data_IF_831927170959
#
_entry.id   IF_831927170959
#
_cell.length_a   1.000
_cell.length_b   1.000
_cell.length_c   1.000
_cell.angle_alpha   90.00
_cell.angle_beta   90.00
_cell.angle_gamma   90.00
#
_symmetry.space_group_name_H-M   'P 1'
#
loop_
_entity.id
_entity.type
_entity.pdbx_description
1 polymer ?
#
# COMPACT_ATOMS: atom_id res chain seq x y z
N UNK A 1 -2.81 9.97 -5.99
CA UNK A 1 -2.46 10.39 -4.81
C UNK A 1 -1.10 11.36 -4.82
N UNK A 2 -0.17 10.74 -5.36
CA UNK A 2 1.18 11.44 -5.95
C UNK A 2 1.22 12.73 -6.40
N UNK A 3 -0.14 12.73 -7.35
CA UNK A 3 -0.29 13.87 -8.02
C UNK A 3 -1.38 14.07 -7.54
N UNK A 4 -2.05 14.31 -6.48
CA UNK A 4 -2.97 15.47 -5.70
C UNK A 4 -4.15 14.90 -5.84
N UNK A 5 -4.24 14.06 -6.97
CA UNK A 5 -5.62 13.28 -7.46
C UNK A 5 -6.62 12.49 -6.60
N UNK A 6 -7.68 12.56 -6.32
CA UNK A 6 -8.74 11.52 -5.52
C UNK A 6 -8.32 10.22 -5.99
N UNK A 7 -8.27 9.31 -4.91
CA UNK A 7 -8.36 7.92 -5.30
C UNK A 7 -9.71 7.00 -4.45
N UNK A 8 -10.24 6.10 -5.22
CA UNK A 8 -11.26 5.24 -4.20
C UNK A 8 -11.91 5.75 -3.52
N UNK A 9 -12.37 6.76 -3.55
CA UNK A 9 -13.17 8.39 -2.67
C UNK A 9 -11.91 8.75 -1.18
N UNK A 10 -10.83 8.38 -1.46
CA UNK A 10 -9.45 9.03 -0.52
C UNK A 10 -8.98 9.90 -1.20
N UNK A 11 -9.35 11.40 -0.71
CA UNK A 11 -8.75 12.91 -0.97
C UNK A 11 -7.67 13.30 -0.63
N UNK A 12 -6.40 12.95 -1.12
CA UNK A 12 -5.67 14.00 -0.29
C UNK A 12 -5.52 15.26 -0.21
N UNK A 13 -4.92 16.27 0.81
CA UNK A 13 -4.96 17.46 1.13
C UNK A 13 -3.74 18.12 0.20
N UNK A 14 -3.21 17.29 -0.53
CA UNK A 14 -2.07 17.90 -1.45
C UNK A 14 -1.00 16.69 -1.88
N UNK A 15 -0.58 17.02 -3.56
CA UNK A 15 0.41 16.29 -4.00
C UNK A 15 1.13 15.28 -2.66
N UNK A 16 0.77 13.92 -2.11
CA UNK A 16 1.61 13.30 -1.10
C UNK A 16 2.90 13.17 -1.73
N UNK A 17 4.13 13.47 -1.46
CA UNK A 17 5.62 12.51 -1.41
C UNK A 17 5.28 11.50 -0.91
N UNK A 18 5.52 10.43 -2.19
CA UNK A 18 5.39 8.80 -1.73
C UNK A 18 6.88 8.45 -1.92
N UNK A 19 7.08 7.70 -0.78
CA UNK A 19 8.65 6.79 -1.54
C UNK A 19 8.00 5.54 -1.69
N UNK A 20 7.80 4.85 -2.54
CA UNK A 20 7.37 3.01 -2.97
C UNK A 20 8.59 2.22 -2.80
N UNK A 21 8.67 1.76 -1.88
CA UNK A 21 9.76 0.34 -1.77
C UNK A 21 9.21 -0.72 -2.27
N UNK A 22 10.10 -1.16 -3.45
CA UNK A 22 9.75 -2.18 -3.79
C UNK A 22 10.96 -3.92 -4.28
N UNK A 23 10.24 -5.22 -3.53
CA UNK A 23 11.39 -6.31 -3.43
C UNK A 23 10.84 -7.34 -4.40
N UNK A 24 9.81 -7.40 -5.01
CA UNK A 24 9.48 -8.08 -6.15
C UNK A 24 9.36 -8.08 -7.69
N UNK A 25 9.21 -7.05 -8.03
CA UNK A 25 9.13 -6.39 -9.35
C UNK A 25 10.59 -5.43 -9.97
N UNK A 26 10.57 -5.92 -11.45
CA UNK A 26 11.86 -5.32 -11.76
C UNK A 26 11.24 -4.21 -12.56
N UNK A 27 12.31 -3.12 -12.44
CA UNK A 27 12.04 -1.62 -13.58
C UNK A 27 10.90 -2.16 -14.75
N UNK A 28 11.29 -2.84 -15.23
CA UNK A 28 10.44 -2.87 -16.50
C UNK A 28 9.17 -2.74 -16.50
N UNK A 29 8.93 -3.93 -15.58
CA UNK A 29 7.15 -4.32 -15.41
C UNK A 29 6.39 -2.96 -14.42
N UNK A 30 7.12 -2.53 -13.52
CA UNK A 30 6.80 -1.24 -13.13
C UNK A 30 6.09 0.34 -14.20
N UNK A 31 7.21 0.33 -15.16
CA UNK A 31 7.22 1.15 -16.52
C UNK A 31 6.06 0.91 -16.67
N UNK A 32 5.64 -0.65 -17.47
CA UNK A 32 4.66 -1.28 -17.76
C UNK A 32 3.10 -0.58 -17.51
N UNK A 33 3.51 -0.92 -15.90
CA UNK A 33 2.64 -0.94 -15.12
C UNK A 33 1.49 0.76 -15.03
N UNK A 34 2.99 1.80 -15.05
CA UNK A 34 2.45 2.92 -15.26
C UNK A 34 2.37 3.96 -16.65
N UNK A 35 2.66 2.91 -17.51
CA UNK A 35 2.29 3.39 -18.77
C UNK A 35 0.36 2.85 -19.32
N UNK A 36 0.48 1.91 -18.61
CA UNK A 36 -0.53 1.61 -18.59
C UNK A 36 -1.95 2.60 -18.13
N UNK A 37 -1.64 3.45 -17.03
CA UNK A 37 -2.29 4.38 -16.75
C UNK A 37 -2.96 5.56 -17.90
N UNK A 38 -3.75 5.57 -17.93
CA UNK A 38 -4.05 6.88 -18.87
C UNK A 38 -4.00 8.09 -18.34
N UNK A 39 -3.34 8.41 -18.22
CA UNK A 39 -3.06 9.64 -17.25
C UNK A 39 -1.98 11.22 -18.00
N UNK A 40 -3.03 12.30 -17.46
CA UNK A 40 -2.77 13.15 -18.40
C UNK A 40 -0.93 14.19 -17.90
N UNK A 41 -0.39 14.75 -18.73
CA UNK A 41 0.83 14.80 -18.86
C UNK A 41 0.86 16.04 -17.84
N UNK A 42 0.61 16.54 -17.45
CA UNK A 42 0.55 17.29 -16.26
C UNK A 42 0.43 16.56 -15.01
N UNK A 43 -0.37 15.78 -14.48
CA UNK A 43 -0.37 15.06 -13.69
C UNK A 43 0.92 13.59 -13.36
N UNK A 44 1.64 13.38 -14.82
CA UNK A 44 2.87 13.01 -14.60
C UNK A 44 3.93 13.53 -14.04
N UNK A 45 3.61 14.75 -14.43
CA UNK A 45 4.75 15.88 -13.89
C UNK A 45 5.09 16.14 -12.91
N UNK A 46 3.80 16.13 -11.51
CA UNK A 46 3.20 16.38 -10.34
C UNK A 46 3.90 14.82 -10.03
N UNK A 47 3.36 13.48 -10.79
CA UNK A 47 3.47 12.25 -9.94
C UNK A 47 5.50 12.25 -9.86
N UNK A 48 5.93 12.91 -10.88
CA UNK A 48 7.31 12.74 -11.03
C UNK A 48 8.48 13.64 -9.84
N UNK A 49 7.69 14.69 -9.40
CA UNK A 49 7.96 15.37 -8.26
C UNK A 49 8.03 15.05 -6.73
N UNK A 50 7.07 14.45 -6.90
CA UNK A 50 6.13 13.46 -5.54
C UNK A 50 6.21 12.23 -5.48
N UNK A 51 7.04 11.40 -6.25
CA UNK A 51 6.70 9.91 -6.07
C UNK A 51 8.34 9.13 -6.64
N UNK A 52 9.18 8.37 -5.63
CA UNK A 52 10.12 7.57 -5.68
C UNK A 52 10.01 6.43 -5.91
N UNK A 53 10.27 5.61 -6.56
CA UNK A 53 10.50 4.39 -6.83
C UNK A 53 11.82 3.51 -6.64
N UNK A 54 11.84 2.96 -5.31
CA UNK A 54 13.15 2.58 -4.86
C UNK A 54 13.06 1.00 -4.82
N UNK A 55 13.65 0.05 -6.12
CA UNK A 55 13.51 -1.03 -5.99
C UNK A 55 14.73 -1.58 -4.97
N UNK A 56 14.77 -2.12 -4.28
CA UNK A 56 15.87 -2.56 -3.30
C UNK A 56 15.45 -4.16 -3.33
N UNK A 57 16.66 -5.08 -3.51
CA UNK A 57 16.65 -6.57 -3.37
C UNK A 57 16.04 -7.27 -2.21
N UNK A 58 15.85 -6.57 -0.70
CA UNK A 58 15.57 -6.75 0.10
C UNK A 58 15.39 -5.86 1.32
N UNK A 59 13.50 -5.15 1.40
CA UNK A 59 13.15 -4.50 2.44
C UNK A 59 13.19 -5.65 3.52
N UNK A 60 13.99 -4.65 4.73
CA UNK A 60 14.14 -5.35 6.07
C UNK A 60 13.65 -3.80 6.63
N UNK A 61 13.05 -4.24 8.14
CA UNK A 61 12.75 -3.49 8.99
C UNK A 61 13.44 -3.52 10.27
N UNK A 62 14.98 -3.93 10.07
CA UNK A 62 15.78 -3.56 11.13
C UNK A 62 16.24 -2.47 11.17
N UNK A 63 17.46 -2.07 12.39
CA UNK A 63 17.71 -0.64 12.31
C UNK A 63 18.18 -0.43 11.07
N UNK A 64 19.57 -1.05 10.49
CA UNK A 64 20.35 -0.87 8.94
C UNK A 64 18.75 -0.57 8.32
N UNK A 65 18.10 -1.57 8.06
CA UNK A 65 16.95 -1.27 6.95
C UNK A 65 16.15 0.06 7.33
N UNK A 66 16.43 0.22 8.49
CA UNK A 66 15.40 1.57 8.67
C UNK A 66 16.38 3.00 8.17
N UNK A 67 17.42 2.66 8.61
CA UNK A 67 18.96 3.72 8.54
C UNK A 67 18.85 3.95 6.89
N UNK A 68 18.90 2.80 5.69
CA UNK A 68 18.67 3.26 4.86
C UNK A 68 17.76 3.67 3.90
N UNK A 69 17.02 2.74 4.93
CA UNK A 69 15.38 4.23 4.30
C UNK A 69 15.45 5.32 4.13
N UNK A 70 15.71 6.16 5.49
CA UNK A 70 16.36 7.25 5.56
C UNK A 70 16.94 7.59 4.44
N UNK A 71 18.09 7.27 4.24
CA UNK A 71 19.33 7.46 3.14
C UNK A 71 18.65 7.94 1.82
N UNK A 72 17.99 6.97 1.51
CA UNK A 72 16.89 6.83 0.05
C UNK A 72 16.16 8.34 0.17
N UNK A 73 15.44 8.46 1.30
CA UNK A 73 14.54 9.62 1.97
C UNK A 73 15.74 11.06 1.37
N UNK A 74 16.76 11.20 2.38
CA UNK A 74 17.11 12.29 1.79
C UNK A 74 18.23 12.06 0.60
N UNK A 75 18.74 11.00 0.02
CA UNK A 75 18.87 11.26 -1.26
C UNK A 75 18.45 11.93 -2.36
N UNK A 76 16.55 11.32 -2.19
CA UNK A 76 15.49 11.57 -3.55
C UNK A 76 14.65 12.76 -3.08
N UNK A 77 14.65 13.30 -2.11
CA UNK A 77 13.45 13.97 -1.41
C UNK A 77 14.77 15.28 -0.59
N UNK A 78 15.87 15.16 -0.51
CA UNK A 78 16.27 15.73 0.49
C UNK A 78 16.15 16.26 1.72
N UNK A 79 15.59 17.49 2.08
CA UNK A 79 15.07 18.05 3.59
C UNK A 79 14.02 17.85 3.26
N UNK A 80 13.37 17.54 2.05
CA UNK A 80 11.78 17.55 1.65
C UNK A 80 11.18 16.44 2.26
N UNK A 81 10.12 16.48 3.76
CA UNK A 81 9.45 15.94 4.81
C UNK A 81 8.59 14.74 3.14
N UNK A 82 8.52 13.40 3.73
CA UNK A 82 8.20 12.27 3.13
C UNK A 82 6.61 12.49 3.63
N UNK A 83 5.27 12.10 3.22
CA UNK A 83 3.90 12.09 3.42
C UNK A 83 3.74 10.01 3.62
N UNK A 84 4.44 9.98 2.82
CA UNK A 84 3.66 8.27 2.94
C UNK A 84 5.03 7.44 2.30
N UNK A 85 5.40 6.28 3.14
CA UNK A 85 6.71 5.19 3.04
C UNK A 85 5.37 3.92 2.30
N UNK A 86 5.24 3.81 0.99
CA UNK A 86 4.66 2.39 0.51
C UNK A 86 5.48 1.57 0.57
N UNK A 87 5.34 0.15 1.35
CA UNK A 87 5.89 -1.15 1.40
C UNK A 87 5.11 -2.07 0.85
N UNK A 88 6.07 -2.58 -0.55
CA UNK A 88 5.33 -3.28 -1.46
C UNK A 88 6.86 -4.89 -1.04
N UNK A 89 6.32 -5.82 -0.45
CA UNK A 89 7.15 -7.02 -0.57
C UNK A 89 6.94 -8.26 -0.21
N UNK A 90 7.18 -9.20 -0.99
CA UNK A 90 7.01 -10.21 -0.78
C UNK A 90 7.68 -11.31 0.58
N UNK A 91 8.19 -10.30 1.19
CA UNK A 91 9.08 -10.84 2.85
C UNK A 91 8.72 -10.20 3.53
N UNK A 92 7.79 -9.56 4.11
CA UNK A 92 7.35 -8.59 4.89
C UNK A 92 6.85 -9.40 6.01
N UNK A 93 5.92 -10.67 4.82
CA UNK A 93 5.10 -12.14 6.05
C UNK A 93 6.11 -12.80 6.69
N UNK A 94 7.91 -12.82 6.16
CA UNK A 94 8.60 -13.43 6.91
C UNK A 94 9.17 -13.55 8.02
N UNK A 95 8.64 -12.07 8.26
CA UNK A 95 9.55 -11.02 9.31
C UNK A 95 9.38 -11.12 10.48
N UNK A 96 10.28 -11.99 11.65
CA UNK A 96 9.66 -11.98 13.17
C UNK A 96 8.70 -10.10 13.18
N UNK A 97 7.13 -10.42 13.98
CA UNK A 97 6.64 -9.64 14.18
C UNK A 97 7.14 -8.64 15.26
N UNK A 98 7.91 -8.59 16.18
CA UNK A 98 9.32 -8.01 16.47
C UNK A 98 9.89 -7.37 16.24
N UNK A 99 10.77 -7.49 15.06
CA UNK A 99 11.24 -6.92 14.46
C UNK A 99 10.28 -5.68 13.05
N UNK A 100 9.19 -6.09 13.07
CA UNK A 100 8.34 -5.56 11.98
C UNK A 100 7.94 -4.27 12.78
N UNK A 101 7.58 -4.28 13.87
CA UNK A 101 6.87 -4.12 14.44
C UNK A 101 8.08 -2.73 15.30
N UNK A 102 8.95 -3.06 15.67
CA UNK A 102 10.31 -1.52 15.81
C UNK A 102 10.26 -1.35 14.63
N UNK A 103 10.58 -1.46 13.92
CA UNK A 103 11.07 -1.29 11.80
C UNK A 103 9.44 0.02 12.17
N UNK A 104 9.08 -0.66 11.90
CA UNK A 104 7.28 0.28 11.82
C UNK A 104 7.28 1.41 13.32
N UNK A 105 7.37 1.06 14.33
CA UNK A 105 7.77 2.22 15.03
C UNK A 105 8.82 3.68 14.92
N UNK A 106 10.18 3.04 14.68
CA UNK A 106 10.47 4.15 14.57
C UNK A 106 10.77 4.72 12.96
N UNK A 107 9.79 3.93 12.01
CA UNK A 107 9.67 4.97 10.70
C UNK A 107 8.21 6.06 11.26
N UNK A 108 7.68 5.62 11.99
CA UNK A 108 6.03 6.41 12.66
C UNK A 108 6.53 7.54 13.42
N UNK A 109 7.89 7.39 14.45
CA UNK A 109 8.14 8.52 15.02
C UNK A 109 8.66 9.92 14.72
N UNK A 110 9.36 9.16 13.05
CA UNK A 110 9.49 10.84 12.11
C UNK A 110 8.29 11.25 11.55
N UNK A 111 7.21 10.75 11.61
CA UNK A 111 6.13 11.65 11.24
C UNK A 111 5.62 11.07 10.18
N UNK A 112 6.22 9.96 9.31
CA UNK A 112 5.56 8.98 8.13
C UNK A 112 4.94 8.41 8.23
N UNK A 113 3.64 8.60 7.79
CA UNK A 113 2.17 7.61 6.52
C UNK A 113 3.19 5.92 6.53
N UNK A 114 2.87 5.20 6.57
CA UNK A 114 3.10 3.96 6.03
C UNK A 114 1.82 2.84 5.92
N UNK A 115 2.24 2.45 4.68
CA UNK A 115 1.03 1.78 3.63
C UNK A 115 1.92 0.54 3.80
N UNK A 116 1.63 -0.59 3.93
CA UNK A 116 2.63 -1.95 3.44
C UNK A 116 1.71 -3.13 3.38
N UNK A 117 2.62 -3.91 2.52
CA UNK A 117 1.80 -5.39 1.60
C UNK A 117 1.87 -6.17 2.48
N UNK A 118 1.42 -6.81 2.77
CA UNK A 118 0.82 -7.70 3.93
C UNK A 118 0.36 -9.29 3.18
N UNK A 119 0.54 -10.48 2.86
CA UNK A 119 0.42 -11.93 2.28
C UNK A 119 -1.11 -12.06 3.30
N UNK A 120 -1.76 -12.93 2.71
CA UNK A 120 -2.99 -13.52 3.46
C UNK A 120 -2.71 -14.76 3.20
N UNK A 121 -3.23 -15.94 4.32
CA UNK A 121 -3.56 -17.68 4.29
C UNK A 121 -4.34 -17.44 2.75
N UNK A 122 -4.03 -18.90 2.42
CA UNK A 122 -4.94 -19.30 1.03
C UNK A 122 -6.17 -19.63 1.85
N UNK A 123 -7.22 -19.25 1.66
CA UNK A 123 -8.63 -19.42 2.39
C UNK A 123 -9.57 -19.40 1.84
N UNK A 124 -10.83 -19.91 1.49
CA UNK A 124 -11.87 -20.13 0.40
C UNK A 124 -12.51 -18.46 0.48
N UNK A 125 -12.69 -17.74 -0.83
CA UNK A 125 -13.93 -16.82 -0.67
C UNK A 125 -15.21 -16.88 0.46
N UNK A 126 -15.47 -17.55 0.41
CA UNK A 126 -16.95 -17.37 1.85
C UNK A 126 -16.10 -17.02 3.26
N UNK A 127 -14.97 -17.59 3.02
CA UNK A 127 -14.38 -16.93 4.83
C UNK A 127 -13.71 -15.83 4.64
N UNK A 128 -13.37 -15.42 3.38
CA UNK A 128 -13.26 -14.33 3.29
C UNK A 128 -14.78 -13.01 3.71
N UNK A 129 -15.43 -13.21 2.65
CA UNK A 129 -16.86 -12.66 3.11
C UNK A 129 -17.19 -12.59 4.58
N UNK A 130 -17.12 -13.47 5.05
CA UNK A 130 -17.73 -13.33 6.37
C UNK A 130 -16.60 -12.65 7.18
N UNK A 131 -15.44 -13.25 7.45
CA UNK A 131 -14.18 -12.78 8.35
C UNK A 131 -13.32 -12.64 7.70
N UNK A 132 -12.78 -11.21 6.39
CA UNK A 132 -11.60 -10.86 5.70
C UNK A 132 -10.50 -10.68 6.50
N UNK A 133 -10.46 -9.99 7.38
CA UNK A 133 -8.78 -9.61 8.27
C UNK A 133 -8.75 -10.89 9.34
N UNK A 134 -8.98 -11.79 9.44
CA UNK A 134 -8.46 -13.57 9.90
C UNK A 134 -7.87 -13.78 8.80
N UNK A 135 -7.95 -13.60 7.53
CA UNK A 135 -7.08 -14.46 6.57
C UNK A 135 -5.66 -13.73 6.79
N UNK A 136 -5.21 -12.47 7.24
CA UNK A 136 -3.95 -11.98 7.39
C UNK A 136 -3.09 -12.95 8.36
N UNK A 137 -1.83 -14.02 7.84
CA UNK A 137 -0.72 -14.36 8.24
C UNK A 137 -0.60 -13.59 9.32
N UNK A 138 -0.55 -13.98 11.04
CA UNK A 138 -0.29 -13.44 12.48
C UNK A 138 -1.28 -12.15 12.33
N UNK A 139 -2.96 -12.41 12.25
CA UNK A 139 -3.53 -11.33 12.22
C UNK A 139 -3.76 -10.94 13.47
N UNK A 140 -3.92 -11.87 14.62
CA UNK A 140 -4.54 -11.14 15.80
C UNK A 140 -3.03 -10.31 16.58
N UNK A 141 -1.76 -10.70 16.08
CA UNK A 141 -0.70 -9.32 16.03
C UNK A 141 -0.56 -8.10 15.49
N UNK A 142 -1.21 -8.42 14.27
CA UNK A 142 -0.77 -7.46 12.88
C UNK A 142 -1.83 -6.14 13.50
N UNK A 143 -3.51 -6.54 14.19
CA UNK A 143 -4.08 -5.67 14.50
C UNK A 143 -3.50 -4.44 15.59
N UNK A 144 -2.57 -5.30 16.60
CA UNK A 144 -1.85 -4.35 17.35
C UNK A 144 -0.90 -3.18 17.00
N UNK A 145 -0.72 -3.49 15.47
CA UNK A 145 0.37 -2.64 15.17
C UNK A 145 -0.24 -1.41 13.91
N UNK A 146 -1.44 -1.77 12.75
CA UNK A 146 -1.64 -0.93 12.34
C UNK A 146 -2.85 -0.43 12.78
N UNK A 147 -3.02 1.03 11.81
CA UNK A 147 -4.16 1.77 12.64
C UNK A 147 -5.56 1.66 11.52
N UNK A 148 -5.32 1.02 10.48
CA UNK A 148 -6.35 0.17 9.05
C UNK A 148 -5.72 -0.38 8.72
N UNK A 149 -7.17 -1.48 8.33
CA UNK A 149 -6.47 -2.74 7.46
C UNK A 149 -7.42 -2.65 5.87
N UNK A 150 -6.49 -3.23 4.94
CA UNK A 150 -7.60 -3.73 3.64
C UNK A 150 -7.46 -4.97 3.16
N UNK A 151 -8.45 -5.58 2.75
CA UNK A 151 -8.13 -6.97 2.51
C UNK A 151 -8.78 -6.49 0.97
N UNK A 152 -8.11 -6.93 0.05
CA UNK A 152 -8.85 -7.12 -1.34
C UNK A 152 -8.80 -8.53 -1.71
N UNK A 153 -10.28 -9.20 -2.59
CA UNK A 153 -10.01 -10.53 -2.78
C UNK A 153 -11.79 -10.21 -4.28
N UNK A 154 -11.32 -11.63 -4.89
CA UNK A 154 -12.57 -11.08 -5.64
C UNK A 154 -13.43 -12.69 -5.53
N UNK A 155 -14.88 -11.97 -5.28
CA UNK A 155 -15.91 -12.89 -4.69
C UNK A 155 -16.51 -13.68 -5.56
N UNK A 156 -16.45 -13.30 -6.87
CA UNK A 156 -17.10 -14.36 -7.93
C UNK A 156 -15.61 -14.43 -9.33
N UNK A 157 -14.84 -15.59 -9.33
CA UNK A 157 -14.38 -15.48 -10.35
C UNK A 157 -14.96 -15.36 -11.85
N UNK A 158 -16.04 -15.42 -12.22
CA UNK A 158 -17.07 -15.14 -13.40
C UNK A 158 -16.79 -13.90 -13.33
N UNK A 159 -16.62 -13.30 -12.71
CA UNK A 159 -16.85 -11.29 -13.15
C UNK A 159 -15.29 -10.94 -12.72
N UNK A 160 -15.33 -10.13 -13.14
CA UNK A 160 -13.70 -9.09 -13.39
C UNK A 160 -13.89 -7.86 -12.12
N UNK A 161 -14.34 -8.07 -10.88
CA UNK A 161 -14.58 -7.45 -9.40
C UNK A 161 -14.05 -7.41 -8.31
N UNK A 162 -13.81 -6.82 -8.05
CA UNK A 162 -13.04 -7.25 -6.26
C UNK A 162 -13.74 -6.71 -5.48
N UNK A 163 -13.96 -7.06 -4.38
CA UNK A 163 -14.26 -6.51 -3.41
C UNK A 163 -13.09 -5.74 -2.60
N UNK A 164 -13.08 -4.52 -1.46
CA UNK A 164 -12.56 -3.77 -1.06
C UNK A 164 -12.78 -3.94 0.38
N UNK A 165 -12.66 -4.51 1.59
CA UNK A 165 -13.25 -4.37 2.88
C UNK A 165 -11.66 -3.75 3.60
N UNK A 166 -12.74 -3.27 4.31
CA UNK A 166 -11.64 -2.20 5.45
C UNK A 166 -11.97 -2.62 6.59
N UNK A 167 -11.08 -2.21 7.82
CA UNK A 167 -10.88 -2.46 8.94
C UNK A 167 -10.73 -1.31 9.75
N UNK A 168 -10.89 -0.68 10.97
CA UNK A 168 -10.10 0.30 11.61
C UNK A 168 -10.34 0.36 12.49
N UNK A 169 -8.84 0.11 13.44
CA UNK A 169 -8.62 0.51 15.16
C UNK A 169 -9.53 1.20 15.94
N UNK A 170 -9.99 2.48 15.22
CA UNK A 170 -10.57 3.11 16.05
C UNK A 170 -11.56 4.36 14.89
N UNK A 171 -12.43 4.43 15.01
CA UNK A 171 -13.35 5.62 14.18
C UNK A 171 -14.62 4.84 13.84
N UNK A 172 -15.51 5.35 12.71
CA UNK A 172 -16.81 5.14 11.95
C UNK A 172 -16.42 3.37 10.62
N UNK A 173 -17.12 2.39 11.05
CA UNK A 173 -16.57 1.43 10.31
C UNK A 173 -16.77 2.05 8.52
N UNK A 174 -15.33 1.58 7.60
CA UNK A 174 -15.98 2.52 6.31
C UNK A 174 -16.82 0.83 5.83
N UNK A 175 -17.63 1.27 4.62
CA UNK A 175 -18.45 0.05 3.74
C UNK A 175 -17.67 -0.15 2.95
N UNK A 176 -18.05 -1.83 2.64
CA UNK A 176 -16.59 -2.35 1.55
C UNK A 176 -17.12 -1.66 0.53
N UNK A 177 -16.20 -1.51 -0.51
CA UNK A 177 -16.81 -1.26 -1.60
C UNK A 177 -15.88 -2.48 -2.73
N UNK A 178 -16.82 -2.12 -4.06
CA UNK A 178 -16.69 -2.90 -5.12
C UNK A 178 -15.94 -1.89 -6.20
N UNK A 179 -14.69 -2.66 -6.74
CA UNK A 179 -14.14 -2.23 -7.69
C UNK A 179 -13.64 -3.08 -8.88
N UNK A 180 -13.74 -2.12 -10.36
CA UNK A 180 -13.28 -2.96 -11.32
C UNK A 180 -12.16 -2.08 -12.11
N UNK A 181 -11.50 -2.95 -12.82
CA UNK A 181 -10.51 -2.14 -14.00
C UNK A 181 -11.30 -1.93 -15.30
N UNK A 182 -11.14 -0.80 -15.51
CA UNK A 182 -11.99 -0.15 -16.69
C UNK A 182 -10.57 0.78 -17.53
N UNK A 183 -10.45 0.98 -18.36
CA UNK A 183 -9.17 1.58 -19.12
C UNK A 183 -7.46 1.91 -18.34
N UNK A 184 -7.42 0.44 -17.99
CA UNK A 184 -6.12 0.60 -17.32
C UNK A 184 -6.27 1.13 -15.91
N UNK A 185 -7.42 1.47 -15.65
CA UNK A 185 -7.64 2.16 -14.24
C UNK A 185 -8.28 1.61 -13.00
N UNK A 186 -8.19 1.53 -12.00
CA UNK A 186 -9.28 1.05 -10.70
C UNK A 186 -10.60 1.83 -10.55
N UNK A 187 -11.75 1.25 -10.65
CA UNK A 187 -13.23 2.73 -10.41
C UNK A 187 -13.60 1.66 -9.60
N UNK A 188 -14.25 2.56 -8.79
CA UNK A 188 -15.50 1.77 -8.13
C UNK A 188 -16.53 1.88 -8.64
N UNK A 189 -17.57 0.69 -8.61
CA UNK A 189 -18.97 0.80 -8.80
C UNK A 189 -20.01 0.47 -7.95
N UNK A 190 -21.29 0.92 -8.62
CA UNK A 190 -22.76 0.88 -7.34
C UNK A 190 -22.35 0.00 -6.50
N UNK A 191 -22.49 -1.92 -6.61
CA UNK A 191 -22.02 -3.22 -6.06
C UNK A 191 -22.78 -4.28 -7.39
N UNK A 192 -22.27 -5.60 -7.41
CA UNK A 192 -22.06 -6.89 -8.09
C UNK A 192 -23.35 -7.24 -8.37
#
# INVERSE_FOLDING_TARGET
>A
MASGVPFLKMTPTKPLRILYLQDEMGYDDMRRRVQQLKIDQKLIDLMKENLVIASEAKITLNDEGVERIKDIIMKDFGTKMVDLIAIDSLTTHLMPLSLLRSGIEKLRSIGIGIIMTHHTKKVSTATLEKNPFQALVGANALRSFYTSGIIMFQPSRSKNILQVAYELGNGKPIPAKFISRTDGCWKTIATA
#
